data_IF_722741939073
#
_entry.id   IF_722741939073
#
_cell.length_a   1.000
_cell.length_b   1.000
_cell.length_c   1.000
_cell.angle_alpha   90.00
_cell.angle_beta   90.00
_cell.angle_gamma   90.00
#
_symmetry.space_group_name_H-M   'P 1'
#
loop_
_entity.id
_entity.type
_entity.pdbx_description
1 polymer ?
#
# COMPACT_ATOMS: atom_id res chain seq x y z
N UNK A 1 -8.88 16.09 -17.71
CA UNK A 1 -8.83 15.28 -16.76
C UNK A 1 -7.40 15.35 -15.57
N UNK A 2 -8.16 15.51 -14.37
CA UNK A 2 -6.28 15.67 -13.27
C UNK A 2 -5.59 14.30 -13.65
N UNK A 3 -4.20 14.64 -13.30
CA UNK A 3 -3.80 13.21 -13.98
C UNK A 3 -3.65 12.62 -12.21
N UNK A 4 -3.78 12.93 -11.49
CA UNK A 4 -4.28 12.36 -9.92
C UNK A 4 -5.70 11.81 -9.88
N UNK A 5 -6.41 12.09 -10.27
CA UNK A 5 -8.10 11.04 -10.11
C UNK A 5 -7.72 9.99 -11.26
N UNK A 6 -7.28 10.41 -12.39
CA UNK A 6 -6.33 9.77 -13.23
C UNK A 6 -6.21 8.27 -12.72
N UNK A 7 -5.37 8.54 -11.99
CA UNK A 7 -4.10 7.55 -11.03
C UNK A 7 -5.24 6.56 -9.87
N UNK A 8 -6.13 7.94 -9.41
CA UNK A 8 -6.96 6.86 -8.32
C UNK A 8 -8.05 6.34 -8.64
N UNK A 9 -8.81 6.39 -10.28
CA UNK A 9 -9.43 5.73 -11.04
C UNK A 9 -8.96 4.71 -11.15
N UNK A 10 -7.66 4.27 -11.75
CA UNK A 10 -7.12 3.12 -12.02
C UNK A 10 -6.92 2.53 -10.90
N UNK A 11 -6.57 2.68 -10.11
CA UNK A 11 -5.92 1.82 -8.56
C UNK A 11 -7.69 1.51 -7.91
N UNK A 12 -8.66 2.09 -8.13
CA UNK A 12 -9.98 1.90 -7.71
C UNK A 12 -10.22 0.25 -8.97
N UNK A 13 -10.15 0.75 -9.99
CA UNK A 13 -10.42 -0.73 -10.94
C UNK A 13 -9.96 -1.67 -11.06
N UNK A 14 -8.20 -1.37 -10.62
CA UNK A 14 -7.59 -2.54 -10.13
C UNK A 14 -7.91 -3.49 -9.02
N UNK A 15 -8.27 -2.84 -8.45
CA UNK A 15 -7.98 -3.37 -6.75
C UNK A 15 -9.38 -4.08 -6.57
N UNK A 16 -10.68 -3.69 -7.49
CA UNK A 16 -11.94 -4.11 -6.82
C UNK A 16 -12.17 -5.34 -6.50
N UNK A 17 -12.74 -5.64 -5.57
CA UNK A 17 -12.95 -7.02 -5.09
C UNK A 17 -12.06 -7.56 -4.37
N UNK A 18 -10.60 -7.28 -4.31
CA UNK A 18 -9.89 -7.30 -3.76
C UNK A 18 -10.60 -8.00 -2.23
N UNK A 19 -10.33 -9.37 -1.75
CA UNK A 19 -10.70 -9.77 -0.60
C UNK A 19 -9.78 -9.19 0.95
N UNK A 20 -10.38 -8.82 1.92
CA UNK A 20 -9.66 -8.22 3.18
C UNK A 20 -8.78 -9.83 3.46
N UNK A 21 -7.15 -9.39 4.14
CA UNK A 21 -7.17 -10.69 4.70
C UNK A 21 -7.06 -11.19 5.96
N UNK A 22 -6.00 -11.87 6.62
CA UNK A 22 -6.13 -12.42 7.77
C UNK A 22 -5.85 -11.39 9.12
N UNK A 23 -5.02 -10.67 8.72
CA UNK A 23 -4.08 -9.81 9.32
C UNK A 23 -5.01 -7.82 8.86
N UNK A 24 -5.29 -7.24 9.81
CA UNK A 24 -6.40 -5.84 9.40
C UNK A 24 -4.72 -4.91 10.05
N UNK A 25 -5.27 -3.43 9.63
CA UNK A 25 -4.64 -2.61 9.97
C UNK A 25 -4.72 -1.96 11.36
N UNK A 26 -5.77 -1.90 11.62
CA UNK A 26 -5.90 -1.92 13.69
C UNK A 26 -4.69 -3.21 14.34
N UNK A 27 -4.80 -4.75 13.83
CA UNK A 27 -3.79 -5.35 14.41
C UNK A 27 -2.45 -5.26 13.86
N UNK A 28 -2.24 -4.61 13.08
CA UNK A 28 -1.19 -4.50 12.77
C UNK A 28 -0.29 -3.63 13.46
N UNK A 29 -1.13 -2.52 14.14
CA UNK A 29 -0.57 -1.79 14.97
C UNK A 29 -0.03 -2.67 16.53
N UNK A 30 -1.36 -3.19 17.00
CA UNK A 30 -1.15 -4.03 18.01
C UNK A 30 0.47 -5.12 17.82
N UNK A 31 0.29 -5.83 16.83
CA UNK A 31 1.63 -6.73 16.71
C UNK A 31 2.85 -6.04 16.63
N UNK A 32 2.70 -4.42 16.44
CA UNK A 32 3.79 -3.65 15.96
C UNK A 32 4.32 -3.24 17.59
N UNK A 33 3.30 -2.82 18.24
CA UNK A 33 3.37 -2.91 19.99
C UNK A 33 3.77 -4.07 20.61
N UNK A 34 4.02 -5.16 20.22
CA UNK A 34 3.88 -6.54 21.16
C UNK A 34 2.87 -6.83 21.60
N UNK A 35 1.66 -6.26 21.24
CA UNK A 35 0.30 -6.71 21.99
C UNK A 35 0.17 -7.64 22.01
N UNK A 36 -0.95 -8.76 22.70
CA UNK A 36 -1.26 -9.45 23.14
C UNK A 36 -2.35 -10.00 21.88
N UNK A 37 -2.94 -11.22 21.80
CA UNK A 37 -3.85 -12.24 21.27
C UNK A 37 -5.62 -11.46 21.23
N UNK A 38 -5.57 -11.34 22.69
CA UNK A 38 -6.98 -10.34 23.09
C UNK A 38 -7.25 -8.92 22.59
N UNK A 39 -5.83 -8.36 22.35
CA UNK A 39 -5.57 -6.94 21.86
C UNK A 39 -6.12 -7.38 20.54
N UNK A 40 -5.67 -8.03 19.67
CA UNK A 40 -5.16 -8.16 18.49
C UNK A 40 -6.57 -8.22 17.71
N UNK A 41 -7.38 -9.45 18.87
CA UNK A 41 -8.96 -9.59 18.03
C UNK A 41 -9.82 -8.38 18.59
N UNK A 42 -9.74 -7.62 19.72
CA UNK A 42 -9.98 -6.29 19.94
C UNK A 42 -10.16 -5.44 18.80
N UNK A 43 -8.73 -5.35 18.40
CA UNK A 43 -8.56 -4.14 17.33
C UNK A 43 -9.24 -4.51 16.29
N UNK A 44 -8.95 -6.02 15.65
CA UNK A 44 -9.44 -6.37 14.41
C UNK A 44 -11.26 -6.62 14.40
N UNK A 45 -11.90 -6.26 15.10
CA UNK A 45 -13.00 -6.02 15.66
C UNK A 45 -13.64 -4.20 14.88
N UNK A 46 -12.57 -3.48 15.09
CA UNK A 46 -12.79 -1.82 14.16
C UNK A 46 -12.60 -2.05 12.74
N UNK A 47 -11.84 -3.14 12.20
CA UNK A 47 -11.88 -3.22 10.63
C UNK A 47 -12.77 -4.14 10.21
N UNK A 48 -13.94 -3.43 9.87
CA UNK A 48 -15.48 -4.34 9.73
C UNK A 48 -15.74 -3.93 8.07
N UNK A 49 -14.49 -3.23 7.46
CA UNK A 49 -14.85 -3.18 5.77
C UNK A 49 -14.67 -3.94 5.11
N UNK A 50 -15.77 -4.36 3.86
CA UNK A 50 -15.02 -5.84 3.48
C UNK A 50 -15.21 -5.35 1.99
N UNK A 51 -14.78 -3.77 1.61
CA UNK A 51 -14.41 -3.51 0.16
C UNK A 51 -13.28 -1.78 0.96
N UNK A 52 -12.42 -2.18 0.40
CA UNK A 52 -11.15 -1.46 0.74
C UNK A 52 -11.15 0.33 0.31
N UNK A 53 -12.47 0.30 -0.52
CA UNK A 53 -12.72 1.86 -0.70
C UNK A 53 -13.71 2.58 0.20
N UNK A 54 -14.15 1.57 1.63
CA UNK A 54 -15.20 2.11 2.66
C UNK A 54 -13.89 2.19 3.49
N UNK A 55 -12.57 1.94 3.74
CA UNK A 55 -11.63 1.91 4.98
C UNK A 55 -11.38 3.48 5.05
N UNK A 56 -12.04 4.37 6.17
CA UNK A 56 -11.71 5.57 6.06
C UNK A 56 -10.33 6.08 6.30
N UNK A 57 -10.29 7.30 5.93
CA UNK A 57 -8.83 8.18 6.13
C UNK A 57 -8.53 8.25 7.32
N UNK A 58 -9.60 8.32 8.36
CA UNK A 58 -8.53 8.43 9.77
C UNK A 58 -7.83 7.25 10.48
N UNK A 59 -8.25 6.12 9.68
CA UNK A 59 -7.48 4.54 9.89
C UNK A 59 -6.45 4.67 9.29
N UNK A 60 -6.25 5.16 8.38
CA UNK A 60 -4.91 5.25 7.58
C UNK A 60 -4.05 6.16 8.12
N UNK A 61 -4.55 7.54 9.21
CA UNK A 61 -3.79 8.27 9.71
C UNK A 61 -3.39 7.94 11.10
N UNK A 62 -4.22 6.54 11.53
CA UNK A 62 -4.06 5.69 13.36
C UNK A 62 -2.74 4.78 12.54
N UNK A 63 -3.16 3.84 11.35
CA UNK A 63 -2.70 2.96 11.09
C UNK A 63 -1.12 3.34 10.24
N UNK A 64 -0.63 4.59 10.39
CA UNK A 64 0.76 4.64 8.76
C UNK A 64 1.54 3.63 8.60
N UNK A 65 1.92 3.04 9.67
CA UNK A 65 2.82 1.38 9.06
C UNK A 65 2.44 0.88 9.50
N UNK A 66 1.29 0.04 9.26
CA UNK A 66 0.61 -1.14 9.17
C UNK A 66 0.77 -2.04 8.14
N UNK A 67 1.19 -1.32 6.99
CA UNK A 67 1.25 -1.97 5.39
C UNK A 67 2.89 -3.23 5.99
N UNK A 68 3.46 -2.57 7.00
CA UNK A 68 4.92 -3.92 7.11
C UNK A 68 3.92 -4.80 7.63
N UNK A 69 3.10 -5.11 8.25
CA UNK A 69 3.05 -6.10 9.06
C UNK A 69 1.81 -7.32 8.51
N UNK A 70 1.13 -6.80 7.53
CA UNK A 70 -0.23 -7.25 6.73
C UNK A 70 0.32 -8.65 6.61
N UNK A 71 -0.04 -9.94 5.94
CA UNK A 71 0.30 -10.67 5.78
C UNK A 71 -0.38 -10.49 4.35
N UNK A 72 0.03 -11.31 2.83
CA UNK A 72 0.20 -11.12 1.66
C UNK A 72 -1.20 -10.55 1.29
N UNK A 73 -2.18 -11.28 1.22
CA UNK A 73 -4.28 -10.69 1.14
C UNK A 73 -4.34 -9.71 1.91
N UNK A 74 -3.95 -9.17 2.77
CA UNK A 74 -4.15 -8.70 3.58
C UNK A 74 -3.17 -6.88 2.83
N UNK A 75 -2.17 -7.08 2.53
CA UNK A 75 -1.39 -6.40 1.80
C UNK A 75 -2.03 -6.00 0.67
N UNK A 76 -2.64 -6.67 0.05
CA UNK A 76 -2.93 -6.59 -1.41
C UNK A 76 -4.38 -5.28 -1.17
N UNK A 77 -4.82 -5.73 -0.17
CA UNK A 77 -6.26 -5.45 -0.05
C UNK A 77 -5.63 -3.88 0.77
N UNK A 78 -4.83 -3.15 1.76
CA UNK A 78 -4.61 -2.18 1.95
C UNK A 78 -3.98 -1.40 1.62
N UNK A 79 -3.36 -2.09 0.42
CA UNK A 79 -1.82 -1.13 -0.45
C UNK A 79 -2.63 -0.35 -1.55
N UNK A 80 -3.90 -0.08 -2.20
CA UNK A 80 -5.00 0.91 -2.86
C UNK A 80 -5.62 1.47 -1.80
N UNK A 81 -5.44 1.63 -0.72
CA UNK A 81 -6.29 2.57 0.77
C UNK A 81 -4.94 3.68 0.56
N UNK A 82 -4.04 3.21 1.22
CA UNK A 82 -2.83 3.90 1.20
C UNK A 82 -1.91 4.99 0.16
N UNK A 83 -2.46 4.18 -1.44
CA UNK A 83 -2.13 5.14 -2.69
C UNK A 83 -3.30 5.80 -2.49
N UNK A 84 -4.42 5.35 -2.78
CA UNK A 84 -5.37 6.60 -3.11
C UNK A 84 -5.91 7.87 -1.33
N UNK A 85 -5.11 7.41 -0.48
CA UNK A 85 -5.21 8.11 0.49
C UNK A 85 -3.75 8.73 0.66
N UNK A 86 -2.77 8.71 0.03
CA UNK A 86 -1.84 9.76 0.17
C UNK A 86 -1.13 10.23 -1.44
N UNK A 87 -2.47 10.07 -2.40
CA UNK A 87 -2.97 11.17 -3.97
C UNK A 87 -4.11 12.10 -2.92
N UNK A 88 -4.82 11.70 -2.01
CA UNK A 88 -5.99 12.34 -2.23
C UNK A 88 -5.16 14.07 -1.30
N UNK A 89 -4.26 13.39 -0.33
CA UNK A 89 -4.02 14.24 0.57
C UNK A 89 -2.25 14.47 0.49
N UNK A 90 -1.53 15.23 -0.62
CA UNK A 90 -0.31 15.46 -0.74
C UNK A 90 -0.05 16.65 -0.73
N UNK A 91 -1.25 17.12 0.02
CA UNK A 91 -0.62 18.78 0.34
C UNK A 91 -1.36 19.33 1.57
N UNK A 92 -1.44 18.16 2.94
CA UNK A 92 -1.91 18.01 3.71
C UNK A 92 -0.85 18.32 4.59
N UNK A 93 0.31 18.07 4.22
CA UNK A 93 1.88 18.07 5.33
C UNK A 93 2.10 17.70 6.33
N UNK A 94 1.33 16.86 6.67
CA UNK A 94 1.38 15.74 8.09
C UNK A 94 1.46 14.51 7.51
N UNK A 95 1.04 13.98 6.53
CA UNK A 95 0.66 12.75 5.95
C UNK A 95 1.48 11.98 5.64
N UNK A 96 2.52 10.91 5.74
CA UNK A 96 3.32 10.21 5.45
C UNK A 96 3.20 8.46 4.44
N UNK A 97 1.41 8.69 4.54
CA UNK A 97 0.91 7.41 3.89
C UNK A 97 1.37 7.32 2.41
N UNK A 98 1.71 8.25 1.85
CA UNK A 98 2.65 8.46 0.57
C UNK A 98 3.97 7.47 0.26
N UNK A 99 4.27 7.80 1.54
CA UNK A 99 5.81 6.99 1.55
C UNK A 99 6.10 6.03 1.82
N UNK A 100 4.96 5.38 2.97
CA UNK A 100 4.35 4.36 3.61
C UNK A 100 4.19 3.31 2.32
N UNK A 101 3.39 3.75 1.24
CA UNK A 101 3.09 2.67 0.04
C UNK A 101 4.25 2.16 -0.81
N UNK A 102 4.63 3.80 -0.85
CA UNK A 102 6.45 3.56 -2.13
C UNK A 102 7.43 2.73 -0.96
N UNK A 103 7.54 2.91 0.25
CA UNK A 103 8.28 2.02 1.22
C UNK A 103 8.00 0.50 0.64
N UNK A 104 6.57 0.21 0.72
CA UNK A 104 5.98 -1.12 1.16
C UNK A 104 6.20 -1.62 -0.98
N UNK A 105 6.25 -1.12 -1.73
CA UNK A 105 6.84 -1.37 -2.76
C UNK A 105 7.73 -1.20 -2.80
N UNK A 106 8.83 -0.54 -2.35
CA UNK A 106 10.19 -1.17 -2.73
C UNK A 106 10.89 -2.75 -1.82
N UNK A 107 11.48 -3.58 -2.80
CA UNK A 107 11.95 -4.26 -2.44
C UNK A 107 12.73 -4.66 -1.53
N UNK A 108 13.96 -3.05 -1.16
CA UNK A 108 15.07 -3.33 -0.84
C UNK A 108 16.43 -4.58 -1.09
N UNK A 109 17.37 -4.19 -0.75
CA UNK A 109 18.45 -5.34 -1.16
C UNK A 109 19.02 -6.04 -0.10
N UNK A 110 18.27 -6.16 1.48
CA UNK A 110 18.21 -7.33 2.31
C UNK A 110 17.63 -8.66 1.16
N UNK A 111 18.18 -9.45 1.30
CA UNK A 111 17.50 -10.80 0.59
C UNK A 111 16.75 -11.39 1.34
N UNK A 112 16.51 -11.69 2.90
CA UNK A 112 15.50 -12.31 3.29
C UNK A 112 14.57 -11.14 3.41
N UNK A 113 14.12 -9.90 3.78
CA UNK A 113 13.49 -8.98 3.65
C UNK A 113 12.39 -8.71 2.00
N UNK A 114 13.79 -8.94 1.10
CA UNK A 114 13.22 -9.25 -0.21
C UNK A 114 12.39 -10.13 -0.63
N UNK A 115 12.88 -11.31 -0.38
CA UNK A 115 12.11 -12.34 -0.66
C UNK A 115 10.72 -12.59 -0.08
N UNK A 116 10.41 -11.87 1.18
CA UNK A 116 9.34 -11.88 1.80
C UNK A 116 8.19 -10.38 0.96
N UNK A 117 8.88 -9.37 0.31
CA UNK A 117 8.22 -8.57 -0.33
C UNK A 117 7.81 -8.93 -1.30
N UNK A 118 8.94 -10.06 -1.92
CA UNK A 118 8.50 -10.24 -3.51
C UNK A 118 6.94 -11.64 -3.28
N UNK A 119 6.80 -12.15 -2.25
CA UNK A 119 5.67 -12.66 -1.99
C UNK A 119 4.17 -11.83 -1.95
N UNK A 120 4.21 -10.34 -1.64
CA UNK A 120 3.07 -9.44 -1.94
C UNK A 120 3.50 -9.22 -2.96
N UNK A 121 4.59 -9.38 -3.42
CA UNK A 121 4.15 -8.57 -4.92
C UNK A 121 3.69 -9.21 -6.16
N UNK A 122 4.07 -10.71 -5.96
CA UNK A 122 3.53 -11.87 -7.25
C UNK A 122 1.83 -11.99 -6.79
N UNK A 123 1.17 -11.61 -5.64
CA UNK A 123 -0.06 -11.63 -5.26
C UNK A 123 -0.85 -10.50 -6.53
N UNK A 124 -0.10 -9.84 -6.77
CA UNK A 124 -0.65 -8.88 -8.17
C UNK A 124 -1.24 -8.97 -9.71
N UNK A 125 -2.17 -8.67 -9.78
CA UNK A 125 -2.52 -9.39 -11.14
C UNK A 125 -1.74 -8.03 -12.14
N UNK A 126 -2.27 -8.25 -13.45
CA UNK A 126 -1.45 -7.01 -14.42
C UNK A 126 -2.33 -5.89 -14.14
N UNK A 127 -3.22 -6.07 -13.73
CA UNK A 127 -4.15 -4.56 -13.76
C UNK A 127 -3.77 -3.96 -13.00
N UNK A 128 -3.36 -4.88 -11.35
CA UNK A 128 -2.83 -4.17 -10.11
C UNK A 128 -1.38 -3.46 -10.67
N UNK A 129 -0.76 -4.40 -11.11
CA UNK A 129 0.61 -4.21 -11.10
C UNK A 129 0.88 -2.74 -12.26
N UNK A 130 -0.44 -2.57 -13.22
CA UNK A 130 -0.04 -1.15 -14.02
C UNK A 130 -0.44 0.20 -13.14
N UNK A 131 -1.48 -0.26 -12.19
CA UNK A 131 -1.86 0.85 -11.22
C UNK A 131 -0.91 1.07 -10.57
N UNK A 132 -0.29 0.33 -10.15
CA UNK A 132 1.04 0.66 -8.83
C UNK A 132 2.01 0.98 -9.70
N UNK A 133 2.53 0.97 -11.38
CA UNK A 133 3.27 1.45 -12.43
C UNK A 133 2.79 3.01 -12.04
N UNK A 134 2.04 3.23 -12.58
CA UNK A 134 1.32 4.07 -12.22
C UNK A 134 1.79 5.58 -11.22
N UNK A 135 1.18 4.98 -10.18
CA UNK A 135 1.48 5.38 -8.97
C UNK A 135 2.65 5.67 -8.49
N UNK A 136 3.59 4.77 -8.70
CA UNK A 136 5.06 5.00 -8.40
C UNK A 136 5.99 5.86 -9.52
N UNK A 137 5.55 6.04 -11.10
CA UNK A 137 5.65 7.12 -11.90
C UNK A 137 5.56 8.18 -11.47
N UNK A 138 4.26 8.80 -10.88
CA UNK A 138 3.67 10.16 -9.66
C UNK A 138 4.64 10.56 -9.22
N UNK A 139 4.76 9.50 -8.05
CA UNK A 139 6.17 9.69 -6.71
C UNK A 139 7.12 10.22 -7.03
N UNK A 140 7.42 9.05 -7.87
CA UNK A 140 8.90 10.01 -8.69
C UNK A 140 9.38 10.91 -9.61
N UNK A 141 8.04 11.87 -9.75
CA UNK A 141 8.30 12.82 -10.69
C UNK A 141 7.57 14.36 -9.51
N UNK A 142 7.42 13.70 -8.23
CA UNK A 142 7.05 14.57 -7.10
C UNK A 142 7.93 13.93 -5.97
N UNK A 143 8.90 14.71 -6.07
CA UNK A 143 9.90 15.16 -4.74
C UNK A 143 9.52 15.92 -3.79
N UNK A 144 8.39 17.17 -3.85
CA UNK A 144 8.04 17.49 -2.79
C UNK A 144 6.82 17.28 -1.63
N UNK A 145 6.22 16.66 -2.29
CA UNK A 145 5.35 15.20 -1.58
C UNK A 145 5.52 13.99 -0.91
N UNK A 146 6.90 13.10 -1.82
CA UNK A 146 7.41 12.15 -0.77
C UNK A 146 8.66 11.73 -1.27
N UNK A 147 8.97 10.43 -0.91
CA UNK A 147 10.39 10.10 -1.15
C UNK A 147 10.38 9.33 -2.82
N UNK A 148 10.39 10.74 -3.52
CA UNK A 148 10.87 10.11 -4.85
C UNK A 148 12.03 9.52 -5.59
N UNK A 149 12.83 9.48 -4.75
CA UNK A 149 14.25 8.76 -4.83
C UNK A 149 13.91 7.26 -4.16
N UNK A 150 13.32 6.82 -3.72
CA UNK A 150 12.88 5.68 -3.31
C UNK A 150 11.98 5.55 -4.18
N UNK A 151 10.57 6.15 -4.57
CA UNK A 151 9.98 6.22 -5.27
C UNK A 151 10.79 5.52 -6.92
N UNK A 152 11.50 6.09 -7.71
CA UNK A 152 12.35 5.79 -8.69
C UNK A 152 13.07 4.81 -8.62
N UNK A 153 13.38 4.26 -7.21
CA UNK A 153 14.33 3.12 -7.08
C UNK A 153 13.49 1.63 -6.81
N UNK A 154 12.68 1.51 -6.44
CA UNK A 154 11.47 0.90 -6.97
C UNK A 154 10.70 0.88 -8.19
N UNK A 155 10.29 1.96 -8.87
CA UNK A 155 10.00 1.78 -10.48
C UNK A 155 11.41 1.65 -11.05
N UNK A 156 12.40 1.21 -11.22
CA UNK A 156 13.64 0.99 -11.59
C UNK A 156 13.92 -0.90 -11.66
N UNK A 157 13.53 -1.37 -10.60
CA UNK A 157 14.00 -1.85 -9.95
C UNK A 157 12.67 -3.52 -10.25
N UNK A 158 11.87 -3.87 -9.73
CA UNK A 158 10.41 -5.41 -9.74
C UNK A 158 9.78 -4.48 -10.96
N UNK A 159 9.56 -3.43 -10.78
CA UNK A 159 8.64 -2.67 -11.20
C UNK A 159 8.96 -2.25 -13.02
N UNK A 160 10.08 -2.59 -13.08
CA UNK A 160 10.66 -1.79 -14.48
C UNK A 160 10.30 -2.31 -15.39
N UNK A 161 10.15 -3.79 -15.76
CA UNK A 161 9.55 -4.82 -16.63
C UNK A 161 7.93 -5.06 -16.99
N UNK A 162 7.56 -3.81 -17.95
CA UNK A 162 5.90 -4.43 -18.14
C UNK A 162 5.89 -5.50 -18.96
N UNK A 163 6.35 -6.54 -18.64
CA UNK A 163 6.27 -7.99 -19.23
C UNK A 163 6.93 -9.18 -19.09
N UNK A 164 6.62 -9.92 -17.76
CA UNK A 164 6.78 -11.13 -17.47
C UNK A 164 6.24 -11.55 -16.57
N UNK A 165 4.89 -11.00 -16.35
CA UNK A 165 3.92 -12.21 -15.72
C UNK A 165 3.07 -12.33 -16.97
N UNK A 166 3.09 -13.19 -17.78
CA UNK A 166 2.35 -13.92 -18.71
C UNK A 166 1.94 -14.98 -18.43
#
# INVERSE_FOLDING_TARGET
MDPVEDIIRAIEEAFAGVPCGEITIHEAEVIDAYGTEAMRRKARARDTETDWRDVPDSSVTECSDALTFLDPVGWRFYLPVYMRFGLRHLRSGHNNAIDHAIYSLNKGDVADLANYKLQRFRMLDRAQTHAVQRFLAFAADNDAFCDSVIAKSALASHWSRAAEFA
#
